data_IF_734791240633
#
_entry.id   IF_734791240633
#
_cell.length_a   1.000
_cell.length_b   1.000
_cell.length_c   1.000
_cell.angle_alpha   90.00
_cell.angle_beta   90.00
_cell.angle_gamma   90.00
#
_symmetry.space_group_name_H-M   'P 1'
#
loop_
_entity.id
_entity.type
_entity.pdbx_description
1 polymer ?
#
# COMPACT_ATOMS: atom_id res chain seq x y z
N UNK A 1 33.32 -9.00 -4.66
CA UNK A 1 33.93 -8.11 -5.67
C UNK A 1 33.25 -6.78 -6.23
N UNK A 2 31.59 -7.06 -6.13
CA UNK A 2 30.78 -6.19 -6.44
C UNK A 2 30.25 -5.28 -5.18
N UNK A 3 30.26 -5.90 -4.07
CA UNK A 3 29.69 -5.34 -3.23
C UNK A 3 30.86 -4.70 -2.84
N UNK A 4 32.24 -5.41 -2.26
CA UNK A 4 33.31 -4.11 -2.41
C UNK A 4 33.26 -2.89 -3.15
N UNK A 5 33.11 -2.86 -3.92
CA UNK A 5 33.27 -1.74 -5.26
C UNK A 5 33.30 -0.58 -4.93
N UNK A 6 32.06 0.23 -4.23
CA UNK A 6 32.00 1.46 -3.90
C UNK A 6 33.41 1.73 -2.75
N UNK A 7 33.47 0.84 -1.42
CA UNK A 7 34.81 0.71 -1.11
C UNK A 7 36.28 1.37 -1.88
N UNK A 8 35.80 -0.13 -2.69
CA UNK A 8 37.21 0.59 -3.54
C UNK A 8 38.01 1.55 -4.16
N UNK A 9 36.25 2.35 -4.55
CA UNK A 9 36.32 3.43 -5.41
C UNK A 9 36.49 4.55 -4.26
N UNK A 10 36.65 4.55 -3.37
CA UNK A 10 36.46 5.34 -2.42
C UNK A 10 37.74 5.21 -1.61
N UNK A 11 39.03 4.61 -2.45
CA UNK A 11 40.09 4.56 -1.58
C UNK A 11 40.58 3.46 -0.53
N UNK A 12 39.17 3.08 0.21
CA UNK A 12 39.19 2.07 1.32
C UNK A 12 40.32 1.14 1.05
N UNK A 13 41.21 0.51 2.02
CA UNK A 13 41.81 -0.75 2.02
C UNK A 13 41.34 -1.79 1.25
N UNK A 14 42.11 -2.88 0.56
CA UNK A 14 41.60 -4.15 -0.06
C UNK A 14 40.82 -4.86 1.21
N UNK A 15 41.75 -4.97 2.30
CA UNK A 15 41.80 -6.05 3.27
C UNK A 15 40.54 -5.71 4.14
N UNK A 16 40.11 -3.90 4.53
CA UNK A 16 38.61 -3.57 5.03
C UNK A 16 37.72 -3.62 3.86
N UNK A 17 37.85 -3.82 2.54
CA UNK A 17 36.69 -3.43 2.09
C UNK A 17 35.96 -5.29 1.80
N UNK A 18 37.06 -5.95 1.99
CA UNK A 18 36.93 -7.70 2.23
C UNK A 18 36.03 -8.05 3.15
N UNK A 19 36.67 -7.82 4.30
CA UNK A 19 36.16 -7.75 5.52
C UNK A 19 34.39 -7.09 5.70
N UNK A 20 34.34 -5.75 5.34
CA UNK A 20 33.25 -5.07 5.21
C UNK A 20 32.07 -6.20 4.22
N UNK A 21 32.63 -6.23 2.58
CA UNK A 21 31.97 -7.23 2.09
C UNK A 21 30.99 -8.36 2.43
N UNK A 22 32.26 -8.84 3.87
CA UNK A 22 31.70 -10.16 4.08
C UNK A 22 30.50 -9.76 4.90
N UNK A 23 30.81 -9.35 6.28
CA UNK A 23 29.54 -8.83 6.85
C UNK A 23 27.88 -8.48 6.23
N UNK A 24 28.44 -7.61 5.52
CA UNK A 24 26.92 -7.43 3.74
C UNK A 24 26.61 -8.90 3.29
N UNK A 25 27.42 -9.81 3.14
CA UNK A 25 26.83 -11.07 2.26
C UNK A 25 26.04 -11.68 3.74
N UNK A 26 26.73 -11.74 4.71
CA UNK A 26 25.72 -12.52 5.92
C UNK A 26 24.30 -11.70 6.24
N UNK A 27 24.56 -10.32 6.01
CA UNK A 27 23.34 -9.20 6.58
C UNK A 27 22.69 -10.04 5.79
N UNK A 28 22.39 -9.41 4.69
CA UNK A 28 21.67 -9.94 3.25
C UNK A 28 21.26 -11.94 2.80
N UNK A 29 21.44 -12.47 3.99
CA UNK A 29 21.76 -14.06 3.71
C UNK A 29 21.98 -14.77 2.33
N UNK A 30 23.18 -14.27 2.03
CA UNK A 30 23.88 -14.54 1.17
C UNK A 30 25.87 -15.11 1.44
N UNK A 31 26.05 -15.61 2.69
CA UNK A 31 27.17 -16.02 2.87
C UNK A 31 27.69 -16.83 2.34
N UNK A 32 26.98 -17.77 1.82
CA UNK A 32 27.96 -18.75 0.92
C UNK A 32 27.84 -19.04 -0.62
N UNK A 33 27.57 -17.40 -1.00
CA UNK A 33 27.64 -16.31 -2.72
C UNK A 33 29.10 -16.14 -2.73
N UNK A 34 29.76 -16.12 -1.72
CA UNK A 34 30.76 -14.90 -1.89
C UNK A 34 31.75 -14.92 -3.48
N UNK A 35 32.12 -15.73 -3.59
CA UNK A 35 32.63 -16.16 -4.98
C UNK A 35 31.92 -16.77 -6.01
N UNK A 36 30.20 -16.64 -5.90
CA UNK A 36 29.31 -16.51 -6.92
C UNK A 36 29.30 -15.53 -7.81
N UNK A 37 29.50 -15.97 -9.22
CA UNK A 37 29.20 -14.67 -10.60
C UNK A 37 27.99 -14.44 -10.27
N UNK A 38 27.17 -13.35 -11.12
CA UNK A 38 26.11 -12.60 -10.79
C UNK A 38 25.51 -13.60 -11.91
N UNK A 39 25.72 -14.08 -12.98
CA UNK A 39 25.02 -14.90 -13.96
C UNK A 39 24.58 -16.18 -13.20
N UNK A 40 25.24 -16.95 -11.65
CA UNK A 40 24.95 -17.94 -10.92
C UNK A 40 23.59 -17.82 -9.99
N UNK A 41 23.43 -16.20 -9.81
CA UNK A 41 22.48 -15.81 -8.54
C UNK A 41 21.16 -15.54 -9.35
N UNK A 42 19.95 -15.82 -8.66
CA UNK A 42 18.03 -15.53 -8.88
C UNK A 42 18.26 -14.19 -8.95
N UNK A 43 17.06 -13.73 -9.32
CA UNK A 43 16.36 -12.13 -9.29
C UNK A 43 16.97 -11.96 -7.67
N UNK A 44 15.86 -12.41 -7.39
CA UNK A 44 16.13 -12.21 -5.61
C UNK A 44 17.17 -12.01 -5.10
N UNK A 45 18.16 -12.82 -5.35
CA UNK A 45 19.78 -13.48 -4.73
C UNK A 45 20.65 -12.11 -5.47
N UNK A 46 20.21 -11.35 -6.49
CA UNK A 46 20.91 -10.57 -7.43
C UNK A 46 20.53 -8.81 -6.54
N UNK A 47 19.28 -9.20 -6.16
CA UNK A 47 18.77 -8.07 -5.49
C UNK A 47 19.45 -7.71 -4.20
N UNK A 48 19.62 -8.73 -3.24
CA UNK A 48 19.93 -8.94 -2.34
C UNK A 48 21.22 -8.48 -2.34
N UNK A 49 22.16 -8.59 -3.27
CA UNK A 49 23.84 -8.53 -3.54
C UNK A 49 23.70 -6.64 -4.21
N UNK A 50 22.20 -5.96 -4.64
CA UNK A 50 22.44 -4.75 -4.99
C UNK A 50 22.33 -3.92 -3.47
N UNK A 51 21.20 -4.76 -2.74
CA UNK A 51 20.85 -3.73 -1.50
C UNK A 51 22.92 -3.96 -0.45
N UNK A 52 23.20 -4.98 -0.68
CA UNK A 52 24.32 -4.80 0.71
C UNK A 52 25.53 -3.98 -0.42
N UNK A 53 25.74 -4.06 -1.33
CA UNK A 53 26.44 -3.04 -2.17
C UNK A 53 26.28 -1.65 -2.08
N UNK A 54 24.67 -1.05 -2.00
CA UNK A 54 24.56 0.00 -1.51
C UNK A 54 24.92 0.77 0.07
N UNK A 55 24.81 -0.71 0.58
CA UNK A 55 25.00 -0.30 2.18
C UNK A 55 26.58 -0.24 2.67
N UNK A 56 27.52 -0.71 1.43
CA UNK A 56 28.66 -0.41 1.85
C UNK A 56 29.74 0.45 2.85
N UNK A 57 29.04 1.73 1.63
CA UNK A 57 29.16 3.14 2.42
C UNK A 57 28.59 3.63 3.60
N UNK A 58 28.01 2.34 4.50
CA UNK A 58 27.85 3.09 5.53
C UNK A 58 26.50 4.01 5.48
N UNK A 59 25.31 4.32 4.04
CA UNK A 59 24.71 5.19 4.01
C UNK A 59 23.57 5.76 4.98
N UNK A 60 23.03 6.93 5.01
CA UNK A 60 21.98 7.24 6.10
C UNK A 60 20.35 7.15 5.44
N UNK A 61 20.50 6.66 4.14
CA UNK A 61 19.48 6.91 3.35
C UNK A 61 19.93 5.57 2.32
N UNK A 62 19.09 4.75 2.18
CA UNK A 62 18.74 3.66 1.03
C UNK A 62 17.57 3.71 0.08
N UNK A 63 17.52 4.61 -1.06
CA UNK A 63 16.81 4.92 -2.39
C UNK A 63 16.60 3.06 -2.55
N UNK A 64 15.56 2.90 -2.88
CA UNK A 64 15.17 1.62 -3.56
C UNK A 64 13.88 1.69 -4.55
N UNK A 65 14.41 2.19 -6.08
CA UNK A 65 13.64 2.10 -7.10
C UNK A 65 13.09 0.90 -7.74
N UNK A 66 11.72 0.77 -7.52
CA UNK A 66 10.92 -0.57 -8.06
C UNK A 66 11.63 -2.33 -7.91
N UNK A 67 11.97 -1.92 -6.38
CA UNK A 67 13.29 -3.12 -6.05
C UNK A 67 12.51 -4.63 -5.90
N UNK A 68 11.39 -4.22 -6.52
CA UNK A 68 10.36 -5.87 -6.29
C UNK A 68 9.50 -5.99 -7.36
N UNK A 69 9.69 -5.08 -8.41
CA UNK A 69 8.98 -5.31 -9.75
C UNK A 69 9.12 -6.15 -10.57
N UNK A 70 10.43 -6.84 -10.39
CA UNK A 70 10.43 -8.18 -11.69
C UNK A 70 10.51 -9.53 -10.48
N UNK A 71 9.69 -9.70 -9.63
CA UNK A 71 9.61 -10.20 -8.61
C UNK A 71 8.97 -10.91 -8.07
N UNK A 72 9.17 -12.66 -8.24
CA UNK A 72 7.76 -13.23 -7.39
C UNK A 72 7.22 -12.94 -6.07
N UNK A 73 6.25 -12.78 -5.82
CA UNK A 73 5.40 -12.69 -4.33
C UNK A 73 6.27 -12.86 -3.49
N UNK A 74 6.66 -13.87 -3.71
CA UNK A 74 7.55 -15.21 -2.43
C UNK A 74 8.96 -14.27 -1.97
N UNK A 75 9.30 -14.04 -2.93
CA UNK A 75 10.78 -12.92 -3.26
C UNK A 75 10.83 -11.61 -2.87
N UNK A 76 9.81 -11.19 -3.56
CA UNK A 76 9.01 -9.80 -2.96
C UNK A 76 8.96 -9.50 -1.45
N UNK A 77 8.44 -10.37 -0.79
CA UNK A 77 8.38 -10.46 0.66
C UNK A 77 9.49 -10.87 1.65
N UNK A 78 10.47 -11.04 0.88
CA UNK A 78 11.82 -11.51 1.38
C UNK A 78 12.43 -10.24 0.97
N UNK A 79 12.41 -9.99 0.11
CA UNK A 79 13.29 -8.70 0.18
C UNK A 79 12.60 -7.37 0.95
N UNK A 80 11.04 -7.38 1.22
CA UNK A 80 10.74 -6.15 1.73
C UNK A 80 10.70 -6.40 3.62
N UNK A 81 10.94 -7.81 3.53
CA UNK A 81 11.53 -8.06 5.19
C UNK A 81 12.90 -7.79 5.96
N UNK A 82 14.13 -8.31 4.33
CA UNK A 82 15.21 -7.70 4.34
C UNK A 82 15.37 -5.62 4.94
N UNK A 83 14.50 -5.42 4.00
CA UNK A 83 14.57 -4.12 4.21
C UNK A 83 14.08 -3.46 5.55
N UNK A 84 13.19 -4.26 5.90
CA UNK A 84 12.78 -3.60 7.17
C UNK A 84 13.74 -3.96 8.66
N UNK A 85 14.29 -5.05 8.37
CA UNK A 85 15.06 -5.59 9.03
C UNK A 85 16.46 -4.96 9.01
N UNK A 86 17.35 -4.28 7.63
CA UNK A 86 17.94 -3.55 7.83
C UNK A 86 17.75 -2.37 8.44
N UNK A 87 16.42 -1.09 8.04
CA UNK A 87 16.19 0.01 8.58
C UNK A 87 15.95 -0.23 10.47
N UNK A 88 15.63 -0.99 10.89
CA UNK A 88 15.75 -1.19 12.21
C UNK A 88 17.12 -1.68 13.37
N UNK A 89 17.78 -2.60 12.39
CA UNK A 89 19.28 -2.88 12.46
C UNK A 89 20.15 -1.63 12.49
N UNK A 90 19.97 -1.03 11.29
CA UNK A 90 21.34 0.07 10.82
C UNK A 90 20.46 1.67 11.15
N UNK A 91 19.25 1.66 11.93
CA UNK A 91 18.83 2.93 11.88
C UNK A 91 18.48 3.72 10.84
N UNK A 92 18.80 3.33 9.55
CA UNK A 92 18.64 4.22 8.00
C UNK A 92 17.25 4.06 8.15
N UNK A 93 17.48 5.39 6.94
CA UNK A 93 15.93 5.72 5.94
C UNK A 93 16.12 5.08 5.19
N UNK A 94 14.96 4.42 4.77
CA UNK A 94 14.49 3.52 3.53
C UNK A 94 13.75 4.46 2.56
N UNK A 95 14.09 4.55 1.49
CA UNK A 95 12.78 5.37 0.91
C UNK A 95 12.69 4.44 -0.44
N UNK A 96 11.09 4.26 -0.59
CA UNK A 96 11.01 2.89 -1.64
C UNK A 96 9.84 3.65 -2.70
N UNK A 97 10.52 3.97 -4.13
CA UNK A 97 9.79 4.37 -5.33
C UNK A 97 8.69 2.89 -5.58
N UNK A 98 7.74 2.76 -5.55
CA UNK A 98 6.79 1.55 -6.25
C UNK A 98 5.36 1.98 -6.74
N UNK A 99 5.04 1.57 -8.02
CA UNK A 99 3.46 1.73 -7.58
C UNK A 99 2.35 1.14 -7.09
N UNK A 100 3.37 -0.42 -6.92
CA UNK A 100 2.32 -1.42 -5.86
C UNK A 100 2.21 -1.19 -4.33
N UNK A 101 0.57 -0.88 -3.94
CA UNK A 101 0.22 -0.10 -2.90
C UNK A 101 0.07 -1.69 -1.49
N UNK A 102 0.53 -2.87 -1.80
CA UNK A 102 0.40 -3.60 -0.98
C UNK A 102 1.93 -3.54 -0.26
N UNK A 103 2.88 -3.05 -1.56
CA UNK A 103 4.30 -2.87 -0.53
C UNK A 103 4.14 -1.97 0.16
N UNK A 104 3.27 -0.93 0.03
CA UNK A 104 3.47 0.64 0.94
C UNK A 104 2.90 0.06 2.08
N UNK A 105 1.35 -0.46 1.94
CA UNK A 105 0.93 -0.84 3.21
C UNK A 105 2.23 -1.92 4.05
N UNK A 106 2.89 -2.81 3.47
CA UNK A 106 3.68 -3.89 4.33
C UNK A 106 4.37 -3.24 5.00
N UNK A 107 5.62 -2.26 4.76
CA UNK A 107 6.87 -1.81 5.36
C UNK A 107 6.70 -0.38 5.24
N UNK A 108 6.15 0.96 5.15
CA UNK A 108 6.27 2.32 4.97
C UNK A 108 5.33 2.44 6.09
N UNK A 109 5.84 3.61 6.95
CA UNK A 109 5.02 4.39 7.74
C UNK A 109 4.74 5.74 7.05
N UNK A 110 5.11 6.59 6.23
CA UNK A 110 5.13 7.41 5.75
C UNK A 110 4.69 7.28 3.75
N UNK A 111 4.05 8.14 3.27
CA UNK A 111 3.39 7.82 1.52
C UNK A 111 3.91 9.09 1.23
N UNK A 112 4.04 9.80 0.06
CA UNK A 112 3.74 10.83 -0.77
C UNK A 112 3.43 10.17 -2.13
N UNK A 113 2.26 10.76 -2.52
CA UNK A 113 1.64 10.58 -3.80
C UNK A 113 2.37 11.22 -4.47
N UNK A 114 2.80 10.72 -6.36
CA UNK A 114 3.34 11.61 -6.92
C UNK A 114 2.36 11.57 -8.24
N UNK A 115 1.68 12.71 -8.87
CA UNK A 115 0.88 12.86 -9.94
C UNK A 115 1.55 13.95 -10.91
N UNK A 116 1.77 13.67 -11.98
CA UNK A 116 2.32 14.73 -13.21
C UNK A 116 3.69 15.67 -12.62
N UNK A 117 4.56 14.60 -11.97
CA UNK A 117 5.93 15.14 -11.17
C UNK A 117 5.91 16.15 -10.51
N UNK A 118 4.59 16.46 -9.38
CA UNK A 118 4.08 16.81 -8.58
C UNK A 118 3.32 16.02 -7.16
N UNK A 119 3.28 16.82 -6.23
CA UNK A 119 2.90 15.86 -4.98
C UNK A 119 1.46 16.07 -5.08
N UNK A 120 1.06 15.04 -4.87
CA UNK A 120 -0.65 15.64 -4.86
C UNK A 120 -1.22 15.22 -3.28
N UNK A 121 -0.12 14.18 -2.27
CA UNK A 121 -0.55 13.91 -1.01
C UNK A 121 0.20 13.34 -0.77
N UNK A 122 0.78 13.62 0.51
CA UNK A 122 1.78 13.28 1.21
C UNK A 122 1.11 13.13 3.06
N UNK A 123 1.47 12.10 4.10
CA UNK A 123 0.47 11.85 5.05
C UNK A 123 1.09 10.23 5.21
N UNK A 124 0.79 10.04 6.56
CA UNK A 124 0.75 8.76 6.77
C UNK A 124 0.61 7.91 6.71
N UNK A 125 1.00 6.22 6.13
CA UNK A 125 0.55 5.36 5.46
C UNK A 125 -1.00 4.98 5.92
N UNK A 126 -1.03 5.08 7.30
CA UNK A 126 -3.00 4.80 7.91
C UNK A 126 -3.74 6.15 7.41
N UNK A 127 -3.43 7.05 7.61
CA UNK A 127 -4.01 8.40 7.05
C UNK A 127 -4.51 8.30 5.75
N UNK A 128 -3.59 8.04 4.93
CA UNK A 128 -3.74 8.01 3.44
C UNK A 128 -4.88 7.20 3.16
N UNK A 129 -4.15 5.52 3.62
CA UNK A 129 -5.16 4.85 3.38
C UNK A 129 -6.28 4.74 3.91
N UNK A 130 -6.69 5.26 4.69
CA UNK A 130 -8.20 5.80 5.53
C UNK A 130 -9.36 6.86 4.92
N UNK A 131 -8.50 7.73 4.41
CA UNK A 131 -9.23 8.56 3.36
C UNK A 131 -8.16 9.26 2.98
N UNK A 132 -8.16 9.02 1.27
CA UNK A 132 -7.26 9.62 0.28
C UNK A 132 -7.86 10.93 0.11
N UNK A 133 -6.95 11.89 0.03
CA UNK A 133 -8.04 13.29 -0.32
C UNK A 133 -7.96 13.73 -1.42
N UNK A 134 -6.72 13.57 -2.26
CA UNK A 134 -6.21 13.58 -3.79
C UNK A 134 -6.88 12.64 -4.55
N UNK A 135 -7.54 12.99 -5.88
CA UNK A 135 -8.05 12.23 -6.77
C UNK A 135 -6.48 11.02 -7.25
N UNK A 136 -5.63 11.16 -7.49
CA UNK A 136 -4.56 10.48 -7.69
C UNK A 136 -4.67 9.70 -6.31
N UNK A 137 -4.43 9.66 -5.19
CA UNK A 137 -4.31 8.76 -3.72
C UNK A 137 -5.75 8.05 -3.86
N UNK A 138 -6.98 8.61 -4.21
CA UNK A 138 -8.41 7.74 -4.38
C UNK A 138 -8.13 6.45 -5.27
N UNK A 139 -7.55 6.99 -7.00
CA UNK A 139 -7.46 6.01 -7.53
C UNK A 139 -6.38 5.03 -6.97
N UNK A 140 -4.97 5.10 -6.51
CA UNK A 140 -4.05 4.51 -5.91
C UNK A 140 -4.45 3.42 -4.63
N UNK A 141 -5.32 4.03 -3.78
CA UNK A 141 -5.99 3.34 -2.92
C UNK A 141 -7.19 2.20 -3.17
N UNK A 142 -7.94 3.33 -4.22
CA UNK A 142 -9.30 2.31 -4.30
C UNK A 142 -9.04 1.70 -6.08
N UNK A 143 -8.02 0.94 -6.82
CA UNK A 143 -8.14 1.05 -7.55
C UNK A 143 -9.34 0.52 -8.62
N UNK A 144 -10.67 -0.09 -7.95
CA UNK A 144 -11.47 -1.19 -8.45
C UNK A 144 -12.85 -0.35 -7.92
N UNK A 145 -12.85 0.89 -7.73
CA UNK A 145 -13.81 1.86 -7.51
C UNK A 145 -15.01 2.12 -8.42
N UNK A 146 -14.06 2.63 -9.87
CA UNK A 146 -14.55 3.19 -10.89
C UNK A 146 -15.41 1.96 -12.00
N UNK A 147 -14.93 0.80 -12.23
CA UNK A 147 -15.29 0.06 -13.29
C UNK A 147 -16.49 -0.97 -12.31
N UNK A 148 -15.82 -1.80 -11.42
CA UNK A 148 -17.08 -2.74 -10.62
C UNK A 148 -18.25 -2.25 -10.09
N UNK A 149 -18.20 -1.37 -9.09
CA UNK A 149 -19.48 -0.97 -8.37
C UNK A 149 -20.27 -0.26 -9.29
N UNK A 150 -20.02 0.52 -10.58
CA UNK A 150 -21.30 0.96 -11.68
C UNK A 150 -21.70 0.41 -12.61
N UNK A 151 -21.42 -0.39 -12.90
CA UNK A 151 -22.10 -1.63 -13.55
C UNK A 151 -23.32 -2.22 -13.26
N UNK A 152 -23.15 -2.17 -11.89
CA UNK A 152 -24.51 -2.77 -11.59
C UNK A 152 -25.61 -1.72 -11.03
N UNK A 153 -25.41 -0.31 -11.13
CA UNK A 153 -25.77 0.61 -10.62
C UNK A 153 -27.50 1.11 -11.10
N UNK A 154 -28.05 0.97 -10.71
CA UNK A 154 -29.59 1.41 -11.04
C UNK A 154 -30.13 2.96 -10.77
N UNK A 155 -30.22 3.87 -11.44
CA UNK A 155 -30.95 5.44 -11.15
C UNK A 155 -31.59 5.50 -10.34
N UNK A 156 -32.54 4.63 -9.73
CA UNK A 156 -33.66 4.55 -8.59
C UNK A 156 -32.97 4.05 -7.42
N UNK A 157 -31.42 4.58 -7.46
CA UNK A 157 -30.93 4.20 -6.23
C UNK A 157 -29.36 5.27 -5.92
N UNK A 158 -29.58 5.46 -4.25
CA UNK A 158 -28.02 6.54 -4.14
C UNK A 158 -27.24 5.49 -4.02
N UNK A 159 -25.50 5.99 -4.04
CA UNK A 159 -24.73 5.13 -3.62
C UNK A 159 -24.22 5.77 -2.32
N UNK A 160 -23.81 5.30 -1.02
CA UNK A 160 -23.06 5.43 0.23
C UNK A 160 -22.30 4.81 0.09
N UNK A 161 -21.03 5.67 0.12
CA UNK A 161 -19.56 5.27 0.80
C UNK A 161 -18.95 4.92 2.39
N UNK A 162 -18.97 3.75 2.61
CA UNK A 162 -18.66 3.77 3.95
C UNK A 162 -17.66 2.68 3.61
N UNK A 163 -16.43 4.16 4.80
CA UNK A 163 -15.38 3.52 5.34
C UNK A 163 -14.93 3.28 6.78
N UNK A 164 -14.56 1.97 7.18
CA UNK A 164 -14.27 1.90 8.23
C UNK A 164 -12.32 2.06 8.71
N UNK A 165 -12.31 2.17 9.82
CA UNK A 165 -10.67 2.80 10.14
C UNK A 165 -10.20 2.09 11.47
N UNK A 166 -11.10 1.11 11.79
CA UNK A 166 -11.05 0.23 13.28
C UNK A 166 -11.45 -1.27 13.15
N UNK A 167 -10.68 -1.97 13.96
CA UNK A 167 -10.88 -3.86 13.66
C UNK A 167 -12.28 -3.76 14.49
N UNK A 168 -12.54 -3.47 15.48
CA UNK A 168 -14.32 -3.49 16.04
C UNK A 168 -15.15 -3.39 15.55
N UNK A 169 -15.28 -2.52 14.39
CA UNK A 169 -16.16 -2.18 13.40
C UNK A 169 -15.99 -2.91 12.19
N UNK A 170 -15.13 -3.23 11.98
CA UNK A 170 -14.54 -4.56 10.64
C UNK A 170 -15.43 -5.10 10.95
N UNK A 171 -15.63 -5.74 12.31
CA UNK A 171 -15.49 -7.47 12.60
C UNK A 171 -17.20 -6.96 12.86
N UNK A 172 -17.76 -6.36 13.54
CA UNK A 172 -19.45 -5.85 13.38
C UNK A 172 -20.23 -6.12 12.37
N UNK A 173 -21.30 -6.86 12.55
CA UNK A 173 -22.68 -6.56 11.18
C UNK A 173 -23.31 -5.71 11.44
N UNK A 174 -22.67 -4.56 11.12
CA UNK A 174 -22.96 -3.52 11.08
C UNK A 174 -23.74 -3.35 9.76
N UNK A 175 -23.97 -3.48 8.81
CA UNK A 175 -24.95 -3.86 7.57
C UNK A 175 -26.43 -4.73 7.91
N UNK A 176 -25.87 -5.99 8.43
CA UNK A 176 -27.31 -6.74 9.27
C UNK A 176 -27.45 -6.15 9.98
N UNK A 177 -27.15 -5.27 10.95
CA UNK A 177 -28.20 -4.19 12.15
C UNK A 177 -28.80 -3.40 11.61
N UNK A 178 -28.25 -2.20 10.42
CA UNK A 178 -28.85 -1.53 9.79
C UNK A 178 -30.19 -1.91 9.23
N UNK A 179 -29.96 -3.16 8.20
CA UNK A 179 -30.88 -3.41 7.59
C UNK A 179 -32.29 -4.17 8.34
N UNK A 180 -31.80 -4.63 9.58
CA UNK A 180 -32.65 -5.30 10.79
C UNK A 180 -33.52 -3.61 11.69
N UNK A 181 -32.55 -2.67 11.97
CA UNK A 181 -33.47 -1.39 12.92
C UNK A 181 -33.56 -0.76 11.80
N UNK A 182 -33.19 -0.07 10.55
CA UNK A 182 -34.01 0.51 10.08
C UNK A 182 -35.19 -0.24 8.98
N UNK A 183 -35.63 -1.56 8.78
CA UNK A 183 -35.75 -2.09 7.37
C UNK A 183 -35.73 -1.92 6.49
N UNK A 184 -34.80 -1.21 6.07
CA UNK A 184 -34.19 -0.65 4.86
C UNK A 184 -33.46 -1.92 4.49
N UNK A 185 -33.35 -2.53 3.00
CA UNK A 185 -32.39 -3.21 2.46
C UNK A 185 -31.94 -2.64 1.42
N UNK A 186 -30.65 -2.98 1.60
CA UNK A 186 -29.33 -2.24 0.87
C UNK A 186 -28.72 -3.14 0.02
N UNK A 187 -27.87 -2.55 -1.10
CA UNK A 187 -27.14 -3.71 -1.97
C UNK A 187 -25.54 -3.08 -1.93
N UNK A 188 -25.32 -4.38 -1.41
CA UNK A 188 -22.78 -3.94 -1.55
C UNK A 188 -23.20 -4.47 -3.10
N UNK A 189 -22.63 -2.79 -3.37
CA UNK A 189 -21.89 -2.88 -4.98
C UNK A 189 -20.50 -3.28 -4.78
N UNK A 190 -19.72 -2.86 -3.58
CA UNK A 190 -18.40 -2.76 -3.79
C UNK A 190 -17.89 -3.42 -1.94
N UNK A 191 -17.34 -4.22 -2.01
CA UNK A 191 -16.85 -4.31 -0.62
C UNK A 191 -15.04 -4.79 -0.72
N UNK A 192 -13.85 -4.17 0.29
CA UNK A 192 -13.16 -4.01 0.28
C UNK A 192 -12.51 -4.17 1.52
N UNK A 193 -11.82 -4.93 1.94
CA UNK A 193 -10.92 -5.08 3.56
C UNK A 193 -9.67 -5.75 3.47
N UNK A 194 -8.83 -4.69 4.34
CA UNK A 194 -7.41 -4.31 4.19
C UNK A 194 -7.16 -4.61 5.71
N UNK A 195 -6.22 -5.37 5.99
CA UNK A 195 -5.11 -5.21 7.20
C UNK A 195 -3.87 -4.07 7.42
N UNK A 196 -3.85 -3.18 7.73
CA UNK A 196 -2.04 -2.43 7.87
C UNK A 196 -2.24 -2.18 9.00
N UNK A 197 -0.79 -2.73 9.40
CA UNK A 197 -0.39 -2.71 10.93
C UNK A 197 -1.22 -3.18 12.17
N UNK A 198 -1.76 -4.47 11.32
CA UNK A 198 -2.86 -5.12 12.31
C UNK A 198 -4.38 -4.57 13.01
N UNK A 199 -4.43 -3.32 12.09
CA UNK A 199 -5.72 -2.54 11.94
C UNK A 199 -6.38 -2.91 10.65
N UNK A 200 -7.87 -3.06 10.46
CA UNK A 200 -8.62 -3.52 9.48
C UNK A 200 -9.11 -2.23 9.23
N UNK A 201 -8.88 -1.83 8.15
CA UNK A 201 -9.37 -0.81 7.01
C UNK A 201 -10.48 -1.58 6.12
N UNK A 202 -11.63 -1.06 5.82
CA UNK A 202 -12.42 -1.34 4.71
C UNK A 202 -12.98 -0.32 4.12
N UNK A 203 -13.39 -0.47 2.93
CA UNK A 203 -14.58 0.27 2.21
C UNK A 203 -15.62 -0.36 1.61
N UNK A 204 -16.93 0.03 1.46
CA UNK A 204 -17.74 -0.30 1.04
C UNK A 204 -18.47 0.86 0.00
N UNK A 205 -19.39 -0.10 -1.03
CA UNK A 205 -20.20 1.05 -1.32
C UNK A 205 -21.76 0.15 -1.40
N UNK A 206 -22.67 0.92 -0.70
CA UNK A 206 -24.02 0.63 -0.87
C UNK A 206 -25.17 1.34 -1.80
N UNK A 207 -26.15 0.34 -2.27
CA UNK A 207 -26.96 0.94 -3.15
C UNK A 207 -28.04 1.11 -2.10
N UNK A 208 -28.52 2.35 -1.84
CA UNK A 208 -30.03 2.31 -1.02
C UNK A 208 -30.47 3.12 -2.27
N UNK A 209 -32.02 2.68 -2.11
CA UNK A 209 -33.19 2.95 -2.96
C UNK A 209 -33.65 4.11 -2.48
N UNK A 210 -33.87 5.21 -3.09
CA UNK A 210 -34.02 6.71 -3.70
C UNK A 210 -35.42 6.99 -2.91
N UNK A 211 -36.15 6.57 -1.66
CA UNK A 211 -37.58 6.15 -1.64
C UNK A 211 -37.79 6.99 -0.07
N UNK A 212 -38.78 8.20 0.03
CA UNK A 212 -38.50 8.83 1.72
C UNK A 212 -36.86 9.31 1.91
N UNK A 213 -37.06 9.11 3.09
CA UNK A 213 -35.61 9.64 3.54
C UNK A 213 -34.45 8.72 3.62
N UNK A 214 -34.85 7.20 3.15
CA UNK A 214 -33.63 6.09 3.41
C UNK A 214 -32.34 6.56 3.41
N UNK A 215 -32.24 7.59 2.43
CA UNK A 215 -30.59 7.84 2.07
C UNK A 215 -30.00 8.78 3.58
N UNK A 216 -31.04 9.68 3.80
CA UNK A 216 -30.53 10.18 5.22
C UNK A 216 -31.11 9.46 5.66
N UNK A 217 -31.46 8.49 6.55
CA UNK A 217 -31.80 7.73 7.97
C UNK A 217 -30.51 6.32 7.64
N UNK A 218 -29.76 5.57 6.89
CA UNK A 218 -29.11 5.10 6.32
C UNK A 218 -27.42 5.65 6.54
N UNK A 219 -27.64 7.35 6.32
CA UNK A 219 -26.59 8.05 6.91
C UNK A 219 -26.08 8.68 7.99
N UNK A 220 -27.01 8.56 8.47
CA UNK A 220 -27.57 9.07 10.11
C UNK A 220 -27.00 8.02 10.87
N UNK A 221 -27.85 6.47 10.64
CA UNK A 221 -27.55 5.68 11.30
C UNK A 221 -25.68 4.74 11.11
N UNK A 222 -25.28 5.02 9.90
CA UNK A 222 -24.29 4.49 10.00
C UNK A 222 -22.55 5.55 10.53
N UNK A 223 -23.21 6.73 10.64
CA UNK A 223 -22.15 8.02 11.34
C UNK A 223 -22.61 8.13 12.65
N UNK A 224 -23.11 7.06 13.38
CA UNK A 224 -23.12 6.98 14.59
C UNK A 224 -22.34 5.96 15.29
N UNK A 225 -22.28 5.02 14.64
CA UNK A 225 -20.80 4.49 14.97
C UNK A 225 -19.58 4.55 14.65
N UNK A 226 -18.68 4.29 15.72
CA UNK A 226 -17.54 5.29 16.02
C UNK A 226 -16.55 4.20 14.94
N UNK A 227 -15.53 4.66 14.08
CA UNK A 227 -14.79 4.54 13.51
C UNK A 227 -15.48 3.95 11.70
N UNK A 228 -16.65 4.74 11.46
CA UNK A 228 -17.49 4.16 10.30
C UNK A 228 -17.48 5.79 10.07
N UNK A 229 -17.03 6.20 8.57
CA UNK A 229 -17.85 7.39 8.15
C UNK A 229 -18.10 7.12 6.77
N UNK A 230 -19.13 7.14 6.67
CA UNK A 230 -20.58 7.61 5.46
C UNK A 230 -21.17 8.65 4.67
N UNK A 231 -20.79 8.57 3.33
CA UNK A 231 -20.82 9.66 2.36
C UNK A 231 -21.73 9.86 1.24
N UNK A 232 -22.26 10.48 0.72
CA UNK A 232 -23.26 10.36 0.17
C UNK A 232 -21.94 10.41 -1.58
N UNK A 233 -21.96 9.01 -2.44
CA UNK A 233 -21.47 9.23 -3.59
C UNK A 233 -21.69 10.39 -4.96
N UNK A 234 -21.09 11.34 -5.57
CA UNK A 234 -21.93 11.86 -7.11
C UNK A 234 -21.42 10.50 -8.32
N UNK A 235 -22.44 10.10 -8.22
CA UNK A 235 -22.38 8.87 -9.37
C UNK A 235 -21.90 9.38 -10.82
N UNK A 236 -22.71 11.08 -10.83
CA UNK A 236 -22.34 11.39 -11.63
C UNK A 236 -20.55 11.79 -12.66
N UNK A 237 -19.47 12.16 -11.39
CA UNK A 237 -18.59 12.13 -11.39
C UNK A 237 -17.88 10.58 -11.64
N UNK A 238 -18.36 9.51 -11.06
CA UNK A 238 -17.65 8.23 -11.83
C UNK A 238 -17.91 7.78 -12.86
N UNK A 239 -18.99 8.21 -13.82
CA UNK A 239 -18.95 7.85 -14.81
C UNK A 239 -18.40 8.50 -15.75
N UNK A 240 -18.34 9.75 -15.95
CA UNK A 240 -17.33 10.49 -16.75
C UNK A 240 -15.54 10.19 -16.44
N UNK A 241 -15.38 9.15 -15.42
CA UNK A 241 -14.24 8.66 -15.58
C UNK A 241 -14.08 7.70 -16.00
N UNK A 242 -14.97 6.75 -16.24
CA UNK A 242 -14.69 5.79 -17.17
C UNK A 242 -14.88 5.86 -18.93
N UNK A 243 -15.60 6.86 -19.31
CA UNK A 243 -15.83 7.41 -20.25
C UNK A 243 -14.58 8.32 -21.02
N UNK A 244 -13.58 8.34 -20.24
CA UNK A 244 -12.69 9.18 -20.28
C UNK A 244 -11.28 8.45 -20.65
N UNK A 245 -11.38 7.29 -20.21
CA UNK A 245 -10.51 6.37 -20.07
C UNK A 245 -10.45 4.94 -21.63
N UNK A 246 -11.39 4.73 -22.36
CA UNK A 246 -11.57 4.49 -23.49
C UNK A 246 -11.01 5.65 -24.77
#
# INVERSE_FOLDING_TARGET
>A
QNICFPLLTSRVKRKVAIKRGRELLKLVGLADKENAYPAQLSGGQKQRVAIARALATDPKVLLCDEATSALDPKTTNQILDLLSKINRELGITVVIITHQMSVVERICNKVTILDNGRIAESGSVTEIFAKPESEAGKRLVFPDKAEQGLATYRDDRSVISVSFNDSETTESPLIADLAITLGIPESILYASTRSLNGKAFGKMLLGVKKEGDNVDRVLEFLNEHDGVLAELEDVSKLRKEVDSDE
#
